data_IF_358319412625
#
_entry.id   IF_358319412625
#
_cell.length_a   1.000
_cell.length_b   1.000
_cell.length_c   1.000
_cell.angle_alpha   90.00
_cell.angle_beta   90.00
_cell.angle_gamma   90.00
#
_symmetry.space_group_name_H-M   'P 1'
#
loop_
_entity.id
_entity.type
_entity.pdbx_description
1 polymer ?
#
# COMPACT_ATOMS: atom_id res chain seq x y z
N UNK A 1 21.70 -71.12 -29.96
CA UNK A 1 22.92 -70.24 -29.51
C UNK A 1 22.26 -68.46 -29.98
N UNK A 2 22.17 -68.06 -31.40
CA UNK A 2 22.04 -66.64 -31.84
C UNK A 2 20.85 -66.31 -30.86
N UNK A 3 19.63 -66.85 -30.67
CA UNK A 3 18.72 -66.46 -29.87
C UNK A 3 18.68 -66.22 -28.69
N UNK A 4 19.36 -66.85 -27.66
CA UNK A 4 19.73 -66.92 -26.40
C UNK A 4 20.49 -65.32 -26.15
N UNK A 5 21.72 -65.35 -27.30
CA UNK A 5 22.20 -63.83 -26.94
C UNK A 5 21.15 -62.48 -26.94
N UNK A 6 20.28 -62.59 -28.18
CA UNK A 6 19.53 -61.78 -28.82
C UNK A 6 19.01 -61.13 -27.05
N UNK A 7 17.74 -62.39 -26.69
CA UNK A 7 17.05 -61.97 -25.85
C UNK A 7 18.10 -61.81 -24.23
N UNK A 8 19.48 -62.43 -24.05
CA UNK A 8 20.27 -61.84 -22.84
C UNK A 8 20.51 -59.96 -23.21
N UNK A 9 20.87 -59.50 -24.48
CA UNK A 9 20.97 -58.54 -24.83
C UNK A 9 19.55 -57.76 -24.43
N UNK A 10 18.49 -58.14 -24.65
CA UNK A 10 17.00 -57.11 -25.02
C UNK A 10 16.90 -57.29 -23.37
N UNK A 11 17.16 -58.26 -22.49
CA UNK A 11 17.15 -58.30 -21.03
C UNK A 11 17.65 -57.04 -20.38
N UNK A 12 19.17 -57.36 -20.97
CA UNK A 12 20.21 -56.37 -20.20
C UNK A 12 20.07 -55.02 -20.85
N UNK A 13 19.65 -54.64 -21.49
CA UNK A 13 18.75 -53.35 -21.77
C UNK A 13 18.15 -53.08 -21.27
N UNK A 14 16.50 -53.77 -20.99
CA UNK A 14 15.32 -53.71 -20.17
C UNK A 14 16.15 -52.86 -18.55
N UNK A 15 17.17 -54.14 -17.93
CA UNK A 15 17.21 -53.81 -17.02
C UNK A 15 18.19 -52.57 -16.78
N UNK A 16 18.94 -51.98 -17.49
CA UNK A 16 20.16 -51.10 -17.41
C UNK A 16 18.79 -49.87 -17.73
N UNK A 17 18.11 -49.54 -18.76
CA UNK A 17 16.64 -49.15 -19.26
C UNK A 17 15.57 -48.65 -17.20
N UNK A 18 15.49 -49.63 -16.44
CA UNK A 18 15.05 -49.84 -15.25
C UNK A 18 15.97 -49.52 -14.33
N UNK A 19 17.34 -49.38 -14.34
CA UNK A 19 18.33 -48.75 -12.99
C UNK A 19 18.57 -47.42 -13.82
N UNK A 20 18.58 -47.12 -14.97
CA UNK A 20 18.64 -45.66 -14.96
C UNK A 20 17.51 -44.76 -14.26
N UNK A 21 15.84 -45.07 -15.03
CA UNK A 21 15.11 -44.66 -14.89
C UNK A 21 15.04 -44.32 -13.00
N UNK A 22 15.38 -45.43 -12.37
CA UNK A 22 15.35 -45.74 -10.58
C UNK A 22 16.08 -44.25 -10.23
N UNK A 23 17.45 -44.38 -10.98
CA UNK A 23 18.45 -43.59 -10.61
C UNK A 23 18.27 -42.16 -10.61
N UNK A 24 17.65 -41.87 -12.07
CA UNK A 24 17.57 -40.76 -12.53
C UNK A 24 15.84 -39.79 -11.53
N UNK A 25 14.64 -40.68 -10.87
CA UNK A 25 13.61 -41.12 -10.34
C UNK A 25 14.22 -40.41 -9.00
N UNK A 26 14.98 -41.24 -8.25
CA UNK A 26 16.09 -41.01 -6.65
C UNK A 26 16.91 -39.69 -6.84
N UNK A 27 17.30 -39.50 -7.91
CA UNK A 27 18.36 -37.67 -8.14
C UNK A 27 17.44 -36.87 -8.18
N UNK A 28 16.46 -37.16 -8.93
CA UNK A 28 15.42 -36.06 -9.20
C UNK A 28 14.24 -35.42 -7.65
N UNK A 29 14.06 -36.80 -6.74
CA UNK A 29 13.16 -36.70 -5.57
C UNK A 29 14.41 -35.76 -4.55
N UNK A 30 16.21 -36.45 -4.70
CA UNK A 30 16.51 -35.29 -3.75
C UNK A 30 17.01 -34.33 -4.00
N UNK A 31 16.93 -34.03 -5.47
CA UNK A 31 16.74 -32.58 -5.64
C UNK A 31 15.61 -31.62 -5.51
N UNK A 32 14.85 -32.72 -5.70
CA UNK A 32 13.21 -31.24 -5.33
C UNK A 32 13.08 -31.00 -3.81
N UNK A 33 13.25 -31.79 -2.96
CA UNK A 33 13.87 -32.13 -1.63
C UNK A 33 14.43 -31.02 -1.18
N UNK A 34 15.69 -30.68 -1.52
CA UNK A 34 16.94 -29.52 -1.35
C UNK A 34 16.25 -28.42 -1.56
N UNK A 35 15.37 -28.14 -3.14
CA UNK A 35 14.79 -27.22 -3.24
C UNK A 35 14.00 -26.57 -2.73
N UNK A 36 12.54 -27.27 -2.05
CA UNK A 36 11.94 -27.18 -0.95
C UNK A 36 12.14 -26.51 0.20
N UNK A 37 13.26 -27.45 0.95
CA UNK A 37 14.12 -26.58 1.84
C UNK A 37 14.63 -25.83 2.32
N UNK A 38 15.17 -25.54 0.87
CA UNK A 38 15.80 -24.00 0.90
C UNK A 38 15.12 -22.93 0.78
N UNK A 39 13.84 -22.99 0.21
CA UNK A 39 12.22 -22.60 -0.08
C UNK A 39 11.59 -22.36 1.40
N UNK A 40 11.25 -23.42 2.23
CA UNK A 40 11.09 -23.06 3.11
C UNK A 40 11.63 -22.63 4.50
N UNK A 41 12.96 -22.34 4.10
CA UNK A 41 13.85 -21.68 4.98
C UNK A 41 13.73 -20.30 4.43
N UNK A 42 13.96 -19.86 3.04
CA UNK A 42 13.62 -18.77 2.62
C UNK A 42 12.51 -17.66 3.32
N UNK A 43 11.59 -18.71 3.38
CA UNK A 43 10.01 -18.15 3.61
C UNK A 43 10.06 -17.78 5.36
N UNK A 44 10.65 -19.04 6.21
CA UNK A 44 10.68 -18.58 7.73
C UNK A 44 11.64 -17.50 8.16
N UNK A 45 12.89 -16.97 7.29
CA UNK A 45 13.35 -16.31 7.59
C UNK A 45 13.42 -14.65 7.31
N UNK A 46 12.16 -15.06 6.58
CA UNK A 46 11.19 -13.60 6.22
C UNK A 46 10.68 -13.56 7.46
N UNK A 47 9.24 -14.70 7.52
CA UNK A 47 8.40 -14.39 8.45
C UNK A 47 9.66 -14.09 10.17
N UNK A 48 10.58 -14.48 10.35
CA UNK A 48 11.07 -14.53 11.19
C UNK A 48 11.72 -12.30 11.62
N UNK A 49 12.01 -12.06 10.68
CA UNK A 49 12.27 -11.02 9.98
C UNK A 49 11.25 -9.77 10.75
N UNK A 50 10.13 -10.37 10.56
CA UNK A 50 8.75 -9.54 10.93
C UNK A 50 8.95 -9.25 12.17
N UNK A 51 9.61 -9.70 13.19
CA UNK A 51 9.18 -9.40 14.48
C UNK A 51 10.77 -8.36 14.93
N UNK A 52 11.40 -8.43 14.45
CA UNK A 52 12.20 -7.43 14.35
C UNK A 52 12.58 -6.38 13.62
N UNK A 53 12.85 -4.76 14.56
CA UNK A 53 13.00 -3.92 13.26
C UNK A 53 13.31 -3.78 12.34
N UNK A 54 13.00 -3.98 10.94
CA UNK A 54 13.36 -4.32 9.81
C UNK A 54 14.28 -2.93 9.56
N UNK A 55 15.99 -3.31 9.48
CA UNK A 55 16.34 -1.98 9.05
C UNK A 55 16.37 -1.98 7.47
N UNK A 56 16.13 -0.89 6.76
CA UNK A 56 15.55 -0.65 5.57
C UNK A 56 17.60 -0.28 5.36
N UNK A 57 17.65 -0.74 3.90
CA UNK A 57 18.82 -0.69 3.35
C UNK A 57 20.17 -1.77 3.90
N UNK A 58 20.36 -2.45 4.78
CA UNK A 58 21.29 -3.54 4.81
C UNK A 58 20.93 -4.89 5.08
N UNK A 59 22.17 -5.45 4.03
CA UNK A 59 22.01 -7.03 4.10
C UNK A 59 22.46 -8.24 4.93
N UNK A 60 22.00 -8.38 5.50
CA UNK A 60 22.38 -9.96 6.52
C UNK A 60 22.64 -11.13 5.78
N UNK A 61 23.67 -11.21 6.34
CA UNK A 61 24.09 -12.24 5.62
C UNK A 61 25.11 -13.23 7.35
N UNK A 62 24.19 -14.17 6.62
CA UNK A 62 24.28 -15.16 8.16
C UNK A 62 24.69 -16.84 7.27
N UNK A 63 25.38 -17.34 7.68
CA UNK A 63 26.15 -18.68 7.73
C UNK A 63 25.49 -20.21 8.39
N UNK A 64 24.47 -20.95 7.83
CA UNK A 64 23.82 -21.82 8.80
C UNK A 64 24.14 -23.35 7.82
N UNK A 65 24.89 -24.49 8.67
CA UNK A 65 25.07 -25.79 7.75
C UNK A 65 25.65 -25.51 6.36
N UNK A 66 26.20 -25.36 5.84
CA UNK A 66 27.03 -24.93 4.71
C UNK A 66 25.63 -24.48 3.77
N UNK A 67 24.93 -23.46 4.08
CA UNK A 67 23.91 -22.89 3.27
C UNK A 67 24.10 -21.26 3.64
N UNK A 68 24.55 -20.36 2.89
CA UNK A 68 24.63 -18.97 3.07
C UNK A 68 23.21 -18.43 2.64
N UNK A 69 22.33 -17.50 3.42
CA UNK A 69 21.42 -16.94 3.67
C UNK A 69 21.77 -15.43 3.86
N UNK A 70 21.28 -14.65 3.00
CA UNK A 70 21.47 -12.85 2.41
C UNK A 70 19.94 -12.28 2.52
N UNK A 71 19.49 -11.73 3.88
CA UNK A 71 18.20 -10.92 3.47
C UNK A 71 18.24 -9.35 3.30
N UNK A 72 17.74 -8.82 2.59
CA UNK A 72 17.87 -7.64 1.88
C UNK A 72 16.53 -6.73 2.47
N UNK A 73 16.14 -5.94 2.91
CA UNK A 73 14.85 -5.02 3.33
C UNK A 73 15.26 -3.40 2.77
N UNK A 74 14.38 -3.56 1.45
CA UNK A 74 14.30 -2.01 1.00
C UNK A 74 13.11 -1.19 0.49
N UNK A 75 12.50 -0.29 0.83
CA UNK A 75 11.20 0.10 0.48
C UNK A 75 11.41 0.23 -1.18
N UNK A 76 9.65 0.00 -0.98
CA UNK A 76 8.73 -0.39 -2.13
C UNK A 76 7.59 0.80 -2.15
N UNK A 77 7.83 1.53 -2.56
CA UNK A 77 6.54 2.77 -2.28
C UNK A 77 6.37 2.88 -0.84
N UNK A 78 4.84 2.29 -0.19
CA UNK A 78 4.22 2.27 0.97
C UNK A 78 4.88 1.36 1.65
N UNK A 79 5.07 0.26 1.03
CA UNK A 79 5.41 -1.17 1.82
C UNK A 79 7.00 -1.24 2.01
N UNK A 80 7.59 -2.10 2.86
CA UNK A 80 9.05 -2.84 2.88
C UNK A 80 8.70 -3.74 1.67
N UNK A 81 9.50 -3.84 0.88
CA UNK A 81 10.27 -4.86 0.33
C UNK A 81 11.47 -6.01 0.63
N UNK A 82 10.96 -7.40 1.34
CA UNK A 82 12.03 -7.95 2.01
C UNK A 82 12.09 -8.81 1.00
N UNK A 83 13.52 -9.38 0.54
CA UNK A 83 14.26 -10.43 -0.19
C UNK A 83 15.16 -11.54 0.62
N UNK A 84 14.85 -12.45 0.44
CA UNK A 84 15.78 -13.38 1.30
C UNK A 84 16.37 -14.36 -0.18
N UNK A 85 17.52 -14.40 0.20
CA UNK A 85 18.42 -15.63 -1.11
C UNK A 85 18.74 -16.84 -0.30
N UNK A 86 18.23 -18.02 -0.16
CA UNK A 86 19.42 -18.95 0.11
C UNK A 86 20.02 -19.69 -1.01
N UNK A 87 21.65 -19.95 -0.36
CA UNK A 87 22.46 -20.76 -1.37
C UNK A 87 22.86 -22.16 -0.55
N UNK A 88 22.53 -22.89 -1.54
CA UNK A 88 23.36 -24.22 -1.10
C UNK A 88 23.99 -24.64 -2.20
N UNK A 89 25.33 -25.20 -2.27
CA UNK A 89 25.82 -25.44 -3.15
C UNK A 89 26.31 -24.34 -4.15
N UNK A 90 25.58 -25.05 -5.52
CA UNK A 90 25.68 -24.27 -6.73
C UNK A 90 24.15 -23.94 -7.10
N UNK A 91 23.15 -23.94 -5.79
CA UNK A 91 21.57 -23.25 -6.42
C UNK A 91 21.71 -22.71 -5.61
N UNK A 92 20.84 -21.10 -5.69
CA UNK A 92 20.08 -20.29 -5.15
C UNK A 92 18.90 -20.38 -5.60
N UNK A 93 18.00 -19.96 -4.52
CA UNK A 93 16.38 -20.06 -4.14
C UNK A 93 16.32 -19.02 -3.68
N UNK A 94 15.28 -17.76 -4.16
CA UNK A 94 15.23 -16.76 -3.78
C UNK A 94 13.52 -16.81 -3.33
N UNK A 95 13.37 -15.32 -2.26
CA UNK A 95 11.92 -15.47 -2.47
C UNK A 95 11.83 -13.95 -1.88
N UNK A 96 10.63 -13.14 -2.05
CA UNK A 96 10.48 -11.84 -1.70
C UNK A 96 9.35 -11.61 -1.38
N UNK A 97 8.80 -10.61 -0.64
CA UNK A 97 7.30 -10.38 0.40
C UNK A 97 7.59 -8.84 0.37
N UNK A 98 6.12 -7.95 -0.19
CA UNK A 98 6.11 -6.83 0.49
C UNK A 98 5.33 -7.09 1.84
N UNK A 99 6.33 -6.38 2.53
CA UNK A 99 5.79 -6.26 4.42
C UNK A 99 5.00 -5.03 4.85
N UNK A 100 4.52 -4.96 5.67
CA UNK A 100 3.51 -3.64 6.24
C UNK A 100 3.57 -4.13 8.06
N UNK A 101 2.85 -2.97 8.38
CA UNK A 101 2.54 -3.17 10.00
C UNK A 101 1.48 -4.01 10.27
N UNK A 102 1.40 -5.19 11.14
CA UNK A 102 0.28 -5.42 11.38
C UNK A 102 -0.57 -5.25 12.25
N UNK A 103 -2.00 -5.72 12.13
CA UNK A 103 -2.89 -5.04 13.01
C UNK A 103 -2.91 -5.83 14.50
N UNK A 104 -3.47 -5.20 16.04
CA UNK A 104 -3.58 -5.77 16.47
C UNK A 104 -4.97 -5.24 17.31
N UNK A 105 -5.32 -5.85 18.50
CA UNK A 105 -6.83 -5.69 18.66
C UNK A 105 -6.83 -4.58 19.64
N UNK A 106 -5.73 -3.91 19.89
CA UNK A 106 -5.58 -1.99 20.22
C UNK A 106 -5.85 -1.59 18.57
N UNK A 107 -5.14 -1.98 17.55
CA UNK A 107 -5.44 -1.12 16.68
C UNK A 107 -6.61 0.00 16.59
N UNK A 108 -6.40 1.09 16.48
CA UNK A 108 -7.71 2.19 15.96
C UNK A 108 -8.25 1.80 14.50
N UNK A 109 -9.89 1.89 14.48
CA UNK A 109 -10.62 1.82 13.39
C UNK A 109 -11.03 3.41 13.42
N UNK A 110 -11.02 3.83 13.95
CA UNK A 110 -10.91 5.75 14.09
C UNK A 110 -10.08 6.15 14.82
N UNK A 111 -9.35 7.13 14.48
CA UNK A 111 -8.49 8.29 15.49
C UNK A 111 -8.66 9.48 14.62
N UNK A 112 -9.50 10.30 15.80
CA UNK A 112 -9.59 11.55 15.35
C UNK A 112 -8.59 12.60 16.43
N UNK A 113 -7.65 13.24 16.34
CA UNK A 113 -6.63 13.78 16.53
C UNK A 113 -7.43 15.05 17.65
N UNK A 114 -7.13 14.93 18.98
CA UNK A 114 -8.05 16.08 19.83
C UNK A 114 -7.75 17.14 19.84
N UNK A 115 -8.88 17.86 19.08
CA UNK A 115 -8.59 19.42 19.31
C UNK A 115 -9.76 19.77 19.76
N UNK A 116 -10.18 19.28 21.54
CA UNK A 116 -11.28 20.21 22.32
C UNK A 116 -12.49 19.90 21.99
N UNK A 117 -12.70 19.67 20.86
CA UNK A 117 -13.74 19.68 20.20
C UNK A 117 -14.79 17.88 19.67
N UNK A 118 -16.38 17.87 20.00
CA UNK A 118 -16.84 16.64 19.69
C UNK A 118 -16.62 16.00 18.43
N UNK A 119 -16.70 14.89 18.28
CA UNK A 119 -16.86 14.45 17.03
C UNK A 119 -18.54 13.87 16.71
N UNK A 120 -19.25 15.03 15.87
CA UNK A 120 -20.72 14.98 15.37
C UNK A 120 -20.54 13.80 14.62
N UNK A 121 -21.83 12.95 14.28
CA UNK A 121 -22.23 11.69 13.62
C UNK A 121 -23.76 12.27 13.11
N UNK A 122 -23.80 12.04 11.52
CA UNK A 122 -24.41 12.49 10.89
C UNK A 122 -25.62 11.98 10.08
N UNK A 123 -26.45 11.40 9.57
CA UNK A 123 -27.12 10.53 8.70
C UNK A 123 -27.03 8.71 9.22
N UNK A 124 -26.76 8.61 7.76
CA UNK A 124 -26.61 7.01 8.37
C UNK A 124 -25.05 6.96 8.73
N UNK A 125 -24.49 7.34 9.59
CA UNK A 125 -22.77 7.31 9.85
C UNK A 125 -22.70 6.67 10.80
N UNK A 126 -21.69 5.53 10.55
CA UNK A 126 -21.76 4.29 11.48
C UNK A 126 -19.97 4.52 11.72
N UNK A 127 -19.66 3.85 12.87
CA UNK A 127 -18.75 3.90 13.64
C UNK A 127 -18.12 2.26 14.44
N UNK A 128 -17.25 1.15 13.93
CA UNK A 128 -17.25 0.59 14.55
C UNK A 128 -15.58 0.34 15.00
N UNK A 129 -15.72 -0.62 15.78
CA UNK A 129 -14.52 -1.04 16.99
C UNK A 129 -13.94 -0.53 18.08
N UNK A 130 -12.37 -0.15 17.84
CA UNK A 130 -11.80 1.08 18.61
C UNK A 130 -11.54 2.63 18.13
N UNK A 131 -12.52 3.23 18.65
CA UNK A 131 -12.49 4.34 18.43
C UNK A 131 -11.93 5.85 19.52
N UNK A 132 -10.76 6.24 18.89
CA UNK A 132 -9.99 7.17 19.31
C UNK A 132 -10.57 8.32 18.84
N UNK A 133 -11.26 9.18 19.86
CA UNK A 133 -11.43 11.04 19.64
C UNK A 133 -11.49 11.97 20.83
N UNK A 134 -11.49 12.85 20.79
CA UNK A 134 -11.33 13.95 21.68
C UNK A 134 -12.10 13.67 22.65
N UNK A 135 -11.48 14.38 23.79
CA UNK A 135 -12.39 14.00 25.01
C UNK A 135 -13.68 14.69 25.22
N UNK A 136 -13.95 15.70 24.62
CA UNK A 136 -15.81 16.08 24.24
C UNK A 136 -16.41 14.63 23.32
N UNK A 137 -15.90 13.46 23.14
CA UNK A 137 -16.65 12.58 22.97
C UNK A 137 -17.54 12.46 21.70
N UNK A 138 -17.99 11.42 20.84
CA UNK A 138 -19.21 11.67 19.72
C UNK A 138 -20.70 12.11 20.38
N UNK A 139 -21.15 13.06 19.77
CA UNK A 139 -22.51 13.54 19.39
C UNK A 139 -23.36 13.29 18.29
N UNK A 140 -24.35 13.13 18.15
CA UNK A 140 -25.45 13.08 17.13
C UNK A 140 -25.70 14.49 16.91
N UNK A 141 -25.69 15.03 15.39
CA UNK A 141 -25.97 16.12 15.03
C UNK A 141 -27.29 15.94 13.42
N UNK A 142 -27.23 17.59 12.78
CA UNK A 142 -27.93 17.23 12.08
C UNK A 142 -27.47 18.34 10.99
N UNK A 143 -27.58 17.98 9.78
CA UNK A 143 -27.08 18.82 8.71
C UNK A 143 -28.10 19.00 7.75
N UNK A 144 -28.92 19.89 7.62
CA UNK A 144 -29.97 20.61 6.74
C UNK A 144 -31.09 19.69 6.27
N UNK A 145 -31.84 19.36 7.91
CA UNK A 145 -32.50 18.46 8.22
C UNK A 145 -32.40 16.72 8.09
N UNK A 146 -31.16 16.42 8.14
CA UNK A 146 -30.96 15.03 8.29
C UNK A 146 -29.98 14.72 9.69
N UNK A 147 -30.94 14.09 10.15
CA UNK A 147 -30.65 13.80 11.75
C UNK A 147 -29.91 12.31 11.46
N UNK A 148 -28.61 12.50 13.02
CA UNK A 148 -28.53 10.93 12.83
C UNK A 148 -29.49 9.96 13.35
N UNK A 149 -29.16 8.50 12.21
CA UNK A 149 -30.21 7.49 12.19
C UNK A 149 -29.82 6.42 12.93
N UNK A 150 -28.70 6.34 13.40
CA UNK A 150 -28.11 4.95 14.54
C UNK A 150 -28.69 5.06 15.63
N UNK A 151 -29.06 3.72 16.07
CA UNK A 151 -29.35 3.37 17.37
C UNK A 151 -28.55 3.49 18.80
N UNK A 152 -26.58 3.68 18.89
CA UNK A 152 -25.67 4.00 19.25
C UNK A 152 -24.55 4.91 18.53
N UNK A 153 -24.30 6.17 18.95
CA UNK A 153 -23.23 6.72 18.35
C UNK A 153 -21.84 6.02 17.94
N UNK A 154 -21.69 4.85 18.86
CA UNK A 154 -20.96 4.02 18.48
C UNK A 154 -20.84 2.85 18.38
N UNK A 155 -19.90 1.78 18.04
CA UNK A 155 -20.54 0.42 18.10
C UNK A 155 -18.74 -0.24 17.90
N UNK A 156 -18.48 -0.40 19.81
CA UNK A 156 -17.35 -0.78 20.00
C UNK A 156 -16.80 -0.16 21.36
N UNK A 157 -15.25 -0.04 20.90
CA UNK A 157 -14.41 0.91 22.24
C UNK A 157 -14.42 1.61 21.78
N UNK A 158 -14.20 2.92 22.92
CA UNK A 158 -14.14 4.27 23.00
C UNK A 158 -12.81 4.74 23.70
N UNK A 159 -12.10 5.37 23.05
CA UNK A 159 -10.33 5.94 23.86
C UNK A 159 -10.58 7.60 23.72
N UNK A 160 -10.12 8.39 24.75
CA UNK A 160 -9.55 9.55 24.19
C UNK A 160 -8.28 9.53 23.56
N UNK A 161 -8.24 9.92 22.79
CA UNK A 161 -7.18 10.58 21.42
C UNK A 161 -6.57 11.37 21.82
N UNK A 162 -5.04 11.48 21.42
CA UNK A 162 -3.66 12.63 21.54
C UNK A 162 -4.11 13.70 20.51
N UNK A 163 -3.02 14.49 20.61
CA UNK A 163 -3.35 16.01 19.95
C UNK A 163 -2.34 15.48 18.86
N UNK A 164 -2.44 14.29 18.38
CA UNK A 164 -1.06 14.58 17.59
C UNK A 164 -1.51 12.67 16.95
N UNK A 165 -1.60 12.67 15.54
CA UNK A 165 -1.62 11.12 15.06
C UNK A 165 -0.51 10.02 15.57
N UNK A 166 -1.06 8.78 15.65
CA UNK A 166 0.08 8.15 15.78
C UNK A 166 1.34 7.87 14.43
N UNK A 167 2.56 8.52 15.22
CA UNK A 167 3.73 8.86 14.25
C UNK A 167 3.55 7.41 12.96
N UNK A 168 3.95 7.68 11.89
CA UNK A 168 4.90 6.85 10.72
C UNK A 168 6.19 6.95 10.94
N UNK A 169 6.71 6.00 10.59
CA UNK A 169 8.30 5.66 10.49
C UNK A 169 9.14 6.82 10.05
N UNK A 170 10.16 7.65 10.44
CA UNK A 170 10.49 8.76 9.87
C UNK A 170 11.63 8.04 8.89
N UNK A 171 11.77 7.21 8.58
CA UNK A 171 12.75 6.44 7.20
C UNK A 171 11.48 6.66 6.23
N UNK A 172 10.53 6.05 6.43
CA UNK A 172 9.16 5.65 5.15
C UNK A 172 9.29 7.75 4.84
N UNK A 173 9.15 8.49 6.06
CA UNK A 173 8.87 9.92 5.48
C UNK A 173 9.60 10.50 4.51
N UNK A 174 10.69 10.10 5.40
CA UNK A 174 12.33 10.88 4.32
C UNK A 174 12.30 10.46 2.85
N UNK A 175 11.82 8.49 2.91
CA UNK A 175 12.05 8.01 1.51
C UNK A 175 10.91 8.42 0.82
N UNK A 176 9.85 9.03 0.73
CA UNK A 176 7.99 9.42 0.02
C UNK A 176 8.81 10.68 -0.11
N UNK A 177 9.82 11.66 0.72
CA UNK A 177 10.46 12.77 0.50
C UNK A 177 10.90 13.11 -0.88
N UNK A 178 12.49 11.83 -0.32
CA UNK A 178 13.29 11.75 -1.91
C UNK A 178 12.51 11.27 -3.22
N UNK A 179 11.03 10.56 -2.67
CA UNK A 179 10.61 9.87 -3.99
C UNK A 179 10.29 11.13 -5.14
N UNK A 180 9.60 11.83 -3.79
CA UNK A 180 8.92 13.68 -4.80
C UNK A 180 9.97 14.44 -5.01
N UNK A 181 10.72 14.38 -4.89
CA UNK A 181 12.15 15.23 -5.37
C UNK A 181 12.82 14.64 -6.34
N UNK A 182 12.83 13.15 -7.08
CA UNK A 182 13.01 12.64 -7.83
C UNK A 182 14.50 12.25 -7.20
N UNK A 183 15.08 12.62 -6.12
CA UNK A 183 16.31 12.40 -5.43
C UNK A 183 16.82 10.85 -5.29
N UNK A 184 16.11 9.85 -5.29
CA UNK A 184 16.43 7.82 -4.88
C UNK A 184 16.39 7.46 -6.47
N UNK A 185 16.70 8.05 -7.66
CA UNK A 185 16.19 7.51 -9.09
C UNK A 185 17.71 7.36 -9.40
N UNK A 186 18.52 7.61 -9.32
CA UNK A 186 19.99 7.29 -10.03
C UNK A 186 20.46 6.20 -9.78
N UNK A 187 20.12 5.05 -9.12
CA UNK A 187 20.70 3.97 -8.67
C UNK A 187 19.83 2.71 -9.16
N UNK A 188 18.72 3.22 -10.06
CA UNK A 188 17.67 1.82 -11.20
C UNK A 188 18.26 2.03 -12.54
N UNK A 189 18.23 0.65 -13.12
CA UNK A 189 18.35 0.63 -14.12
C UNK A 189 17.24 2.19 -15.50
N UNK A 190 17.70 2.63 -15.63
CA UNK A 190 16.63 3.39 -16.37
C UNK A 190 16.64 2.93 -18.18
N UNK A 191 14.99 2.77 -18.43
CA UNK A 191 14.70 1.77 -19.48
C UNK A 191 13.72 2.51 -19.99
N UNK A 192 13.39 2.75 -21.78
CA UNK A 192 11.97 2.87 -22.43
C UNK A 192 11.09 3.11 -21.93
N UNK A 193 10.37 3.63 -22.35
CA UNK A 193 8.68 3.40 -22.16
C UNK A 193 8.39 2.68 -23.53
N UNK A 194 7.71 1.27 -23.69
CA UNK A 194 7.55 0.08 -24.39
C UNK A 194 6.26 -0.39 -23.81
N UNK A 195 5.42 -1.16 -25.12
CA UNK A 195 4.76 -1.43 -24.88
C UNK A 195 3.80 -2.72 -23.88
N UNK A 196 4.62 -3.18 -23.68
CA UNK A 196 4.73 -4.69 -22.45
C UNK A 196 5.95 -4.90 -21.56
N UNK A 197 5.82 -4.25 -20.31
CA UNK A 197 7.20 -4.35 -19.23
C UNK A 197 7.28 -5.34 -18.68
N UNK A 198 8.18 -6.02 -18.83
CA UNK A 198 8.01 -7.20 -16.71
C UNK A 198 9.37 -7.29 -16.74
N UNK A 199 9.44 -7.24 -14.73
CA UNK A 199 10.44 -6.98 -13.81
C UNK A 199 10.28 -8.22 -12.55
N UNK A 200 10.79 -9.08 -13.11
CA UNK A 200 10.59 -9.49 -11.51
C UNK A 200 11.54 -8.84 -10.15
N UNK A 201 11.11 -9.17 -8.91
CA UNK A 201 11.12 -8.51 -8.07
C UNK A 201 11.83 -9.16 -7.10
N UNK A 202 12.78 -10.49 -8.04
CA UNK A 202 14.10 -10.88 -7.82
C UNK A 202 15.40 -10.55 -8.72
N UNK A 203 14.89 -9.39 -9.56
CA UNK A 203 15.50 -8.35 -10.12
C UNK A 203 16.00 -7.20 -9.59
N UNK A 204 17.47 -6.07 -9.94
CA UNK A 204 17.09 -4.55 -9.68
C UNK A 204 16.05 -4.15 -10.20
N UNK A 205 15.25 -3.09 -9.69
CA UNK A 205 14.38 -2.40 -9.83
C UNK A 205 14.58 -1.66 -11.27
N UNK A 206 13.72 -1.21 -11.88
CA UNK A 206 14.03 -0.69 -13.22
C UNK A 206 12.71 0.86 -13.00
N UNK A 207 13.76 1.67 -13.93
CA UNK A 207 12.76 3.34 -13.76
C UNK A 207 12.58 3.24 -15.18
N UNK A 208 11.35 4.29 -15.22
CA UNK A 208 11.08 4.75 -16.60
C UNK A 208 10.92 6.55 -16.45
N UNK A 209 11.72 7.30 -16.56
CA UNK A 209 11.66 8.91 -16.28
C UNK A 209 11.31 9.40 -17.71
N UNK A 210 10.35 10.32 -17.62
CA UNK A 210 9.89 11.66 -18.66
C UNK A 210 10.05 13.00 -17.85
N UNK A 211 10.86 13.70 -18.66
CA UNK A 211 10.50 15.19 -18.13
C UNK A 211 9.32 15.75 -18.59
N UNK A 212 8.17 15.15 -19.37
CA UNK A 212 7.10 15.59 -19.70
C UNK A 212 5.81 14.67 -19.49
N UNK A 213 4.80 15.13 -19.66
CA UNK A 213 3.52 13.89 -19.36
C UNK A 213 3.71 12.58 -20.02
N UNK A 214 3.53 11.93 -18.76
CA UNK A 214 3.17 10.17 -19.62
C UNK A 214 1.84 9.77 -19.76
N UNK A 215 1.04 9.43 -20.61
CA UNK A 215 -0.39 8.82 -20.83
C UNK A 215 0.04 7.38 -20.85
N UNK A 216 -0.49 6.30 -19.46
CA UNK A 216 -0.42 5.18 -19.85
C UNK A 216 -1.99 4.76 -20.32
N UNK A 217 -1.19 4.22 -21.72
CA UNK A 217 -3.07 3.52 -22.63
C UNK A 217 -2.84 2.15 -22.26
N UNK A 218 -2.36 1.98 -23.94
CA UNK A 218 -2.14 0.15 -23.99
C UNK A 218 -0.99 -0.20 -23.32
N UNK A 219 -0.56 0.29 -22.67
CA UNK A 219 0.70 -0.33 -21.94
C UNK A 219 0.48 -1.37 -21.06
N UNK A 220 0.79 -2.72 -20.86
CA UNK A 220 0.87 -3.51 -19.83
C UNK A 220 2.30 -3.62 -19.18
N UNK A 221 2.14 -3.02 -17.75
CA UNK A 221 3.13 -2.71 -17.13
C UNK A 221 3.62 -3.67 -15.57
N UNK A 222 4.55 -4.85 -15.47
CA UNK A 222 4.19 -5.21 -14.31
C UNK A 222 5.23 -5.74 -13.33
N UNK A 223 5.48 -5.68 -12.21
CA UNK A 223 6.68 -5.77 -11.62
C UNK A 223 7.26 -4.81 -10.62
N UNK A 224 8.73 -4.66 -10.43
CA UNK A 224 9.63 -3.88 -9.61
C UNK A 224 9.58 -3.07 -10.84
N UNK A 225 9.11 -2.06 -11.02
CA UNK A 225 8.99 -1.05 -11.99
C UNK A 225 8.54 0.59 -11.41
N UNK A 226 9.50 1.49 -11.94
CA UNK A 226 9.10 2.88 -11.14
C UNK A 226 8.72 4.02 -12.39
N UNK A 227 7.46 4.71 -12.70
CA UNK A 227 7.06 5.48 -13.74
C UNK A 227 7.19 6.68 -12.88
N UNK A 228 8.08 7.57 -13.49
CA UNK A 228 8.44 9.10 -13.17
C UNK A 228 7.93 10.39 -13.91
N UNK A 229 7.15 11.36 -13.91
CA UNK A 229 7.31 11.99 -14.67
C UNK A 229 7.43 13.43 -14.05
N UNK A 230 7.77 14.07 -14.32
CA UNK A 230 8.33 15.41 -13.91
C UNK A 230 7.32 16.66 -14.04
N UNK A 231 6.01 16.23 -14.66
CA UNK A 231 4.75 16.76 -14.49
C UNK A 231 3.69 16.67 -14.64
N UNK A 232 3.55 15.29 -15.22
CA UNK A 232 1.88 14.48 -14.74
C UNK A 232 2.16 13.05 -15.32
N UNK A 233 1.01 12.34 -14.86
CA UNK A 233 0.92 10.84 -15.30
C UNK A 233 -0.06 10.81 -15.32
N UNK A 234 -1.00 10.28 -16.60
CA UNK A 234 -2.54 10.06 -16.95
C UNK A 234 -2.44 8.64 -17.16
N UNK A 235 -3.37 7.98 -16.35
CA UNK A 235 -3.87 6.60 -16.02
C UNK A 235 -5.05 6.67 -17.21
N UNK A 236 -4.97 5.71 -18.21
CA UNK A 236 -6.26 5.73 -18.98
C UNK A 236 -6.91 4.23 -19.02
N UNK A 237 -8.26 3.85 -18.63
CA UNK A 237 -8.46 2.82 -18.37
C UNK A 237 -8.31 1.32 -19.01
N UNK A 238 -7.57 1.56 -20.34
CA UNK A 238 -6.84 0.37 -21.05
C UNK A 238 -5.92 -0.09 -20.36
N UNK A 239 -5.22 0.32 -19.60
CA UNK A 239 -3.96 0.45 -18.76
C UNK A 239 -3.81 -0.76 -18.01
N UNK A 240 -2.62 -1.64 -18.50
CA UNK A 240 -2.89 -2.90 -17.24
C UNK A 240 -1.24 -2.71 -16.53
N UNK A 241 -1.54 -2.13 -15.08
CA UNK A 241 -0.57 -2.01 -14.22
C UNK A 241 -0.77 -2.74 -12.77
N UNK A 242 0.24 -3.56 -12.90
CA UNK A 242 0.25 -4.64 -11.59
C UNK A 242 1.40 -4.25 -10.65
N UNK A 243 1.59 -4.18 -9.61
CA UNK A 243 2.70 -3.65 -8.74
C UNK A 243 3.59 -3.02 -9.24
N UNK A 244 3.08 -1.78 -9.70
CA UNK A 244 3.97 -0.73 -10.19
C UNK A 244 3.55 0.50 -9.27
N UNK A 245 5.11 1.31 -9.36
CA UNK A 245 4.87 2.76 -8.66
C UNK A 245 5.01 3.66 -9.73
N UNK A 246 4.03 4.36 -9.65
CA UNK A 246 3.83 6.11 -10.09
C UNK A 246 4.06 7.12 -9.25
N UNK A 247 5.27 7.76 -9.93
CA UNK A 247 5.78 9.00 -9.29
C UNK A 247 5.63 10.25 -10.24
N UNK A 248 4.36 10.95 -9.68
CA UNK A 248 4.61 12.67 -10.89
C UNK A 248 3.96 13.86 -9.74
N UNK A 249 4.28 14.94 -10.07
CA UNK A 249 3.67 16.38 -9.20
C UNK A 249 2.58 16.17 -9.92
N UNK A 250 1.28 15.64 -10.91
CA UNK A 250 0.04 15.63 -11.06
C UNK A 250 -0.26 14.69 -11.34
N UNK A 251 -1.05 13.50 -10.64
CA UNK A 251 -1.52 12.32 -11.00
C UNK A 251 -2.86 12.36 -11.30
N UNK A 252 -3.48 11.68 -12.73
CA UNK A 252 -5.34 11.52 -13.27
C UNK A 252 -5.35 10.57 -13.09
N UNK A 253 -6.11 9.40 -12.60
CA UNK A 253 -6.25 8.53 -12.83
C UNK A 253 -7.74 8.11 -13.62
N UNK A 254 -8.20 8.40 -14.43
CA UNK A 254 -9.22 8.17 -15.51
C UNK A 254 -10.20 7.29 -14.93
N UNK A 255 -11.71 7.13 -15.28
CA UNK A 255 -12.69 6.63 -14.90
C UNK A 255 -12.91 5.04 -15.01
N UNK A 256 -13.21 3.87 -14.84
CA UNK A 256 -12.95 2.22 -14.98
C UNK A 256 -11.92 1.83 -15.26
N UNK A 257 -10.56 2.42 -14.26
CA UNK A 257 -9.30 2.18 -14.55
C UNK A 257 -9.45 0.97 -13.15
N UNK A 258 -8.49 -0.19 -13.62
CA UNK A 258 -8.00 -1.56 -12.55
C UNK A 258 -6.98 -1.82 -12.29
N UNK A 259 -6.50 -2.45 -11.21
CA UNK A 259 -5.09 -2.68 -11.77
C UNK A 259 -4.63 -2.36 -9.73
N UNK A 260 -3.33 -3.30 -9.92
CA UNK A 260 -2.14 -3.17 -8.84
C UNK A 260 -1.07 -1.92 -8.90
N UNK A 261 -1.40 -0.71 -8.23
CA UNK A 261 -0.59 0.04 -8.72
C UNK A 261 -0.06 1.32 -7.20
N UNK A 262 0.71 1.32 -6.86
CA UNK A 262 1.03 2.76 -6.22
C UNK A 262 1.01 4.25 -6.25
N UNK A 263 0.84 5.57 -5.82
CA UNK A 263 0.46 6.23 -7.06
C UNK A 263 0.99 7.18 -5.63
N UNK A 264 1.79 8.54 -6.42
CA UNK A 264 2.91 8.80 -5.38
C UNK A 264 2.75 10.85 -6.60
N UNK A 265 1.76 11.31 -5.56
CA UNK A 265 1.80 13.06 -5.71
C UNK A 265 2.44 14.01 -5.04
N UNK A 266 2.51 15.12 -5.59
CA UNK A 266 2.85 16.03 -4.63
C UNK A 266 2.35 17.66 -4.79
N UNK A 267 1.61 17.41 -6.02
CA UNK A 267 0.47 18.98 -6.57
C UNK A 267 -0.91 18.74 -6.90
N UNK A 268 -0.92 17.20 -7.24
CA UNK A 268 -2.61 17.08 -7.63
C UNK A 268 -2.72 15.87 -7.92
N UNK A 269 -3.96 15.19 -7.10
CA UNK A 269 -4.15 13.27 -7.23
C UNK A 269 -5.82 13.44 -7.77
N UNK A 270 -6.03 13.14 -8.40
CA UNK A 270 -7.38 12.48 -8.79
C UNK A 270 -7.59 11.15 -9.46
N UNK A 271 -8.44 10.52 -8.77
CA UNK A 271 -8.68 9.25 -8.63
C UNK A 271 -10.19 8.96 -9.71
N UNK A 272 -10.71 8.78 -10.72
CA UNK A 272 -12.20 9.09 -11.06
C UNK A 272 -12.90 8.12 -10.97
N UNK A 273 -14.18 7.45 -11.66
CA UNK A 273 -15.45 6.98 -11.01
C UNK A 273 -14.98 5.57 -11.26
N UNK A 274 -15.79 4.63 -10.20
CA UNK A 274 -15.63 3.34 -10.27
C UNK A 274 -14.18 2.60 -10.77
N UNK A 275 -13.57 3.33 -10.53
CA UNK A 275 -11.94 2.65 -10.42
C UNK A 275 -11.63 1.33 -9.03
N UNK A 276 -11.01 0.63 -9.46
CA UNK A 276 -10.99 -1.16 -8.61
C UNK A 276 -9.42 -1.10 -8.36
N UNK A 277 -8.83 -0.73 -7.38
CA UNK A 277 -7.40 -0.85 -7.02
C UNK A 277 -7.34 -2.29 -5.98
N UNK A 278 -6.25 -3.24 -6.53
CA UNK A 278 -6.48 -4.38 -5.78
C UNK A 278 -5.39 -4.36 -4.29
N UNK A 279 -5.29 -4.81 -3.55
CA UNK A 279 -4.32 -5.00 -2.43
C UNK A 279 -3.19 -5.49 -3.21
N UNK A 280 -1.77 -4.91 -2.54
CA UNK A 280 -1.52 -3.80 -1.73
C UNK A 280 -1.38 -2.42 -2.33
N UNK A 281 -2.98 -1.72 -3.08
CA UNK A 281 -2.67 -0.52 -3.50
C UNK A 281 -2.16 0.74 -2.39
N UNK A 282 -1.72 1.94 -3.06
CA UNK A 282 -1.47 2.71 -2.28
C UNK A 282 -1.81 4.60 -3.01
N UNK A 283 -2.36 5.24 -2.67
CA UNK A 283 -2.56 6.20 -3.13
C UNK A 283 -2.60 7.13 -1.89
N UNK A 284 -0.69 8.03 -2.40
CA UNK A 284 -0.47 9.09 -1.81
C UNK A 284 -0.21 10.25 -1.72
N UNK A 285 -0.93 11.49 -1.49
CA UNK A 285 -0.03 12.76 -1.71
C UNK A 285 0.65 13.38 -0.59
N UNK A 286 1.82 13.73 -0.90
CA UNK A 286 2.46 14.74 -0.31
C UNK A 286 2.63 16.10 -0.80
N UNK A 287 2.18 16.80 0.39
CA UNK A 287 1.65 18.49 -0.02
C UNK A 287 3.45 18.70 0.66
N UNK A 288 3.77 19.32 -0.15
CA UNK A 288 5.05 20.77 0.24
C UNK A 288 5.24 21.86 -0.40
N UNK A 289 3.19 22.16 -0.21
CA UNK A 289 3.38 23.69 -0.52
C UNK A 289 3.44 24.25 0.82
N UNK A 290 4.44 25.46 0.96
CA UNK A 290 4.66 26.49 1.69
C UNK A 290 3.70 26.96 2.13
N UNK A 291 2.98 27.24 3.56
CA UNK A 291 1.41 28.19 3.41
C UNK A 291 2.79 29.27 3.21
N UNK A 292 1.27 30.32 2.58
CA UNK A 292 1.59 31.60 2.73
C UNK A 292 0.81 32.45 3.08
N UNK A 293 1.98 33.47 3.98
CA UNK A 293 1.12 34.32 5.21
C UNK A 293 0.24 35.65 4.36
N UNK A 294 0.19 35.68 3.37
CA UNK A 294 -0.26 36.33 2.85
C UNK A 294 -2.07 36.10 1.56
N UNK A 295 -1.95 34.73 1.88
CA UNK A 295 -3.58 34.31 1.08
C UNK A 295 -4.42 34.67 2.14
N UNK A 296 -5.28 35.73 0.73
CA UNK A 296 -7.05 35.96 1.55
C UNK A 296 -7.60 34.90 1.56
N UNK A 297 -7.87 33.95 2.51
CA UNK A 297 -8.49 32.86 2.96
C UNK A 297 -9.99 33.13 2.87
N UNK A 298 -10.53 34.24 1.71
CA UNK A 298 -11.62 34.92 1.73
C UNK A 298 -12.11 34.24 0.29
N UNK A 299 -11.04 33.74 -0.14
CA UNK A 299 -11.42 33.13 -2.11
C UNK A 299 -11.26 31.97 -1.22
N UNK A 300 -12.92 31.16 -1.69
CA UNK A 300 -13.24 30.11 -1.98
C UNK A 300 -12.33 29.38 -2.98
N UNK A 301 -11.11 29.19 -2.53
CA UNK A 301 -10.00 28.24 -3.40
C UNK A 301 -10.22 26.57 -3.30
N UNK A 302 -11.51 26.13 -3.92
CA UNK A 302 -12.24 25.08 -3.78
C UNK A 302 -11.71 24.06 -4.54
N UNK A 303 -10.41 24.24 -5.15
CA UNK A 303 -9.47 23.09 -5.82
C UNK A 303 -9.16 22.32 -4.60
N UNK A 304 -9.55 20.99 -4.89
CA UNK A 304 -9.28 19.89 -3.90
C UNK A 304 -8.22 19.09 -4.97
N UNK A 305 -6.95 19.57 -4.21
CA UNK A 305 -5.38 18.63 -4.84
C UNK A 305 -5.75 17.41 -4.54
N UNK A 306 -6.66 16.96 -3.57
CA UNK A 306 -6.85 15.22 -3.63
C UNK A 306 -7.98 14.83 -3.28
N UNK A 307 -8.73 13.99 -4.70
CA UNK A 307 -9.66 13.72 -4.46
C UNK A 307 -10.24 12.26 -5.20
N UNK A 308 -10.78 11.47 -4.57
CA UNK A 308 -11.21 10.03 -4.86
C UNK A 308 -13.35 10.05 -5.32
N UNK A 309 -13.59 10.19 -6.48
CA UNK A 309 -14.39 10.01 -7.02
C UNK A 309 -15.56 8.58 -6.62
N UNK A 310 -16.85 8.69 -7.16
CA UNK A 310 -18.09 7.95 -6.64
C UNK A 310 -17.70 6.40 -7.19
N UNK A 311 -18.25 5.65 -6.78
CA UNK A 311 -18.42 3.79 -6.62
C UNK A 311 -16.29 3.34 -6.85
N UNK A 312 -15.66 4.35 -6.18
CA UNK A 312 -14.11 3.89 -6.23
C UNK A 312 -13.83 2.86 -5.35
N UNK A 313 -13.35 1.48 -5.51
CA UNK A 313 -12.92 1.07 -4.59
C UNK A 313 -11.38 0.57 -4.35
N UNK A 314 -10.89 1.02 -3.45
CA UNK A 314 -9.32 1.28 -3.01
C UNK A 314 -9.01 -0.16 -1.85
N UNK A 315 -8.24 -1.31 -2.21
CA UNK A 315 -7.96 -2.04 -1.58
C UNK A 315 -6.39 -1.76 -1.01
N UNK A 316 -6.07 -1.07 0.27
CA UNK A 316 -4.85 -0.94 0.11
C UNK A 316 -5.28 0.29 1.43
N UNK A 317 -4.16 1.11 1.20
CA UNK A 317 -4.06 2.75 1.80
C UNK A 317 -4.19 3.94 0.91
N UNK A 318 -4.66 5.04 1.65
CA UNK A 318 -5.07 6.45 1.44
C UNK A 318 -4.04 7.28 2.30
N UNK A 319 -3.44 7.79 1.55
CA UNK A 319 -2.15 8.82 2.89
C UNK A 319 -2.06 10.45 2.30
N UNK A 320 -2.41 11.19 3.18
CA UNK A 320 -2.16 12.62 2.36
C UNK A 320 -1.36 13.02 3.79
N UNK A 321 0.20 13.85 3.30
CA UNK A 321 0.97 13.79 5.06
C UNK A 321 1.30 15.32 3.86
N UNK A 322 1.75 16.56 5.19
CA UNK A 322 1.99 17.56 4.79
C UNK A 322 3.47 17.48 4.97
N UNK A 323 4.60 18.43 4.56
CA UNK A 323 5.66 18.88 4.80
C UNK A 323 5.59 19.74 5.93
N UNK A 324 4.99 21.06 5.65
CA UNK A 324 4.56 22.12 6.63
C UNK A 324 3.02 22.29 7.33
N UNK A 325 3.05 21.81 8.40
CA UNK A 325 2.09 22.40 9.57
C UNK A 325 1.41 23.52 9.53
N UNK A 326 0.36 23.93 8.77
CA UNK A 326 -0.22 25.16 8.73
C UNK A 326 -1.62 25.08 9.95
N UNK A 327 -1.60 26.10 11.10
CA UNK A 327 -2.76 26.40 11.96
C UNK A 327 -3.61 27.13 11.02
N UNK A 328 -3.65 27.95 10.25
CA UNK A 328 -4.28 28.94 9.91
C UNK A 328 -5.41 28.60 8.88
N UNK A 329 -5.52 27.43 8.01
CA UNK A 329 -6.45 27.37 7.25
C UNK A 329 -7.55 26.12 7.85
N UNK A 330 -8.22 26.47 9.18
CA UNK A 330 -8.85 24.78 9.46
C UNK A 330 -10.25 24.42 8.33
N UNK A 331 -10.32 25.03 7.42
CA UNK A 331 -11.89 24.88 6.44
C UNK A 331 -11.33 24.07 5.13
N UNK A 332 -10.27 23.81 4.89
CA UNK A 332 -9.22 23.48 3.68
C UNK A 332 -9.62 22.27 3.46
N UNK A 333 -10.41 21.58 2.77
CA UNK A 333 -10.41 20.02 2.63
C UNK A 333 -9.23 19.42 2.16
N UNK A 334 -8.37 18.64 2.87
CA UNK A 334 -7.24 18.08 1.91
C UNK A 334 -7.36 17.07 1.33
N UNK A 335 -8.24 16.12 1.57
CA UNK A 335 -9.03 14.71 1.05
C UNK A 335 -10.17 14.40 0.98
N UNK A 336 -11.45 14.73 -0.43
CA UNK A 336 -12.48 14.06 -0.41
C UNK A 336 -12.58 12.72 -1.34
N UNK A 337 -13.43 12.29 -0.24
CA UNK A 337 -13.74 10.83 -0.67
C UNK A 337 -15.82 11.07 -1.07
N UNK A 338 -15.84 10.97 -2.09
CA UNK A 338 -17.30 11.04 -3.03
C UNK A 338 -18.14 9.82 -2.34
N UNK A 339 -19.30 9.94 -2.07
CA UNK A 339 -20.59 9.42 -1.96
C UNK A 339 -20.38 7.69 -3.30
N UNK A 340 -19.84 6.92 -1.93
CA UNK A 340 -19.87 5.26 -2.70
C UNK A 340 -18.56 4.77 -3.01
N UNK A 341 -17.60 5.69 -2.56
CA UNK A 341 -15.86 4.94 -2.27
C UNK A 341 -16.23 3.85 -1.27
N UNK A 342 -14.94 2.91 -1.68
CA UNK A 342 -14.94 2.10 -0.60
C UNK A 342 -13.54 1.77 -0.55
N UNK A 343 -12.77 1.57 0.85
CA UNK A 343 -11.49 1.88 1.00
C UNK A 343 -11.42 0.33 2.13
N UNK A 344 -10.58 -0.75 1.44
CA UNK A 344 -10.52 -1.82 2.25
C UNK A 344 -8.85 -1.54 2.75
N UNK A 345 -8.94 -1.01 3.90
CA UNK A 345 -7.42 -1.02 4.48
C UNK A 345 -7.71 0.53 5.66
N UNK A 346 -6.41 1.60 5.68
CA UNK A 346 -6.29 2.02 6.27
C UNK A 346 -6.32 3.92 4.91
N UNK A 347 -6.84 4.75 6.10
CA UNK A 347 -6.63 5.84 5.32
C UNK A 347 -5.92 6.68 6.32
N UNK A 348 -4.22 7.42 6.24
CA UNK A 348 -3.73 8.37 7.26
C UNK A 348 -3.72 9.80 6.74
N UNK A 349 -4.74 10.68 7.10
CA UNK A 349 -4.60 12.35 6.79
C UNK A 349 -4.56 13.28 7.70
N UNK A 350 -2.85 13.61 7.72
CA UNK A 350 -2.67 14.94 8.35
C UNK A 350 -3.17 16.31 8.26
N UNK A 351 -4.28 15.99 7.80
CA UNK A 351 -5.17 17.53 7.52
C UNK A 351 -6.68 16.97 7.87
N UNK A 352 -7.30 17.78 7.10
CA UNK A 352 -8.78 18.05 7.27
C UNK A 352 -9.32 16.61 5.46
N UNK A 353 -10.40 16.03 5.76
CA UNK A 353 -10.55 15.37 5.71
C UNK A 353 -12.22 15.45 5.10
N UNK A 354 -13.16 15.61 3.93
CA UNK A 354 -14.34 15.04 4.15
C UNK A 354 -14.58 13.60 3.33
N UNK A 355 -15.71 13.07 3.83
CA UNK A 355 -15.76 11.72 3.92
C UNK A 355 -17.41 11.14 4.25
N UNK A 356 -17.42 10.99 2.67
CA UNK A 356 -18.76 10.51 2.26
C UNK A 356 -18.71 9.27 1.75
N UNK A 357 -18.18 8.15 2.31
CA UNK A 357 -17.63 6.64 1.76
C UNK A 357 -17.77 5.85 3.31
N UNK A 358 -17.34 4.59 2.68
CA UNK A 358 -16.81 3.29 3.76
C UNK A 358 -15.63 3.25 3.71
N UNK A 359 -15.20 2.85 4.78
CA UNK A 359 -13.97 2.62 5.29
C UNK A 359 -13.75 1.38 5.54
N UNK A 360 -13.27 0.16 5.88
CA UNK A 360 -12.72 -1.49 6.52
C UNK A 360 -11.94 -1.22 6.83
N UNK A 361 -11.84 -1.26 8.06
CA UNK A 361 -10.11 -0.62 8.88
C UNK A 361 -10.08 0.20 9.25
N UNK A 362 -9.03 1.32 9.27
CA UNK A 362 -8.91 2.67 9.77
C UNK A 362 -8.92 3.90 9.35
N UNK A 363 -9.23 4.95 10.08
CA UNK A 363 -8.91 6.03 9.33
C UNK A 363 -8.31 6.84 10.40
N UNK A 364 -7.22 7.91 10.08
CA UNK A 364 -5.87 8.44 11.43
C UNK A 364 -6.76 9.65 10.26
N UNK A 365 -7.06 10.76 11.46
CA UNK A 365 -7.26 11.83 10.44
C UNK A 365 -7.08 13.32 11.62
N UNK A 366 -6.58 14.13 11.31
CA UNK A 366 -6.36 15.73 12.15
C UNK A 366 -8.01 16.46 11.92
N UNK A 367 -9.08 16.15 11.59
CA UNK A 367 -10.29 16.97 11.35
C UNK A 367 -11.04 15.97 10.41
N UNK A 368 -12.17 16.01 10.46
CA UNK A 368 -13.02 15.65 10.06
C UNK A 368 -13.63 17.33 8.96
N UNK A 369 -14.13 17.11 7.92
CA UNK A 369 -15.04 18.20 7.31
C UNK A 369 -16.10 17.53 6.75
N UNK A 370 -17.62 18.57 6.90
CA UNK A 370 -18.52 18.04 5.92
C UNK A 370 -18.85 19.23 4.99
N UNK A 371 -18.97 18.89 3.63
CA UNK A 371 -19.27 20.42 2.88
C UNK A 371 -20.62 20.40 2.67
N UNK A 372 -21.83 20.44 3.19
CA UNK A 372 -23.00 20.17 2.41
C UNK A 372 -24.08 21.69 2.69
N UNK A 373 -24.83 21.63 1.75
CA UNK A 373 -25.68 22.65 1.33
C UNK A 373 -24.70 24.41 1.40
N UNK A 374 -23.79 24.32 0.72
CA UNK A 374 -22.89 25.63 0.77
C UNK A 374 -22.19 25.68 2.42
N UNK A 375 -22.27 25.27 3.15
CA UNK A 375 -22.30 25.35 4.84
C UNK A 375 -21.01 24.06 5.03
N UNK A 376 -19.92 24.90 6.24
CA UNK A 376 -18.47 23.71 6.09
C UNK A 376 -19.34 23.47 7.76
N UNK A 377 -19.24 22.37 8.15
CA UNK A 377 -19.32 21.75 9.30
C UNK A 377 -17.88 20.56 9.59
N UNK A 378 -17.26 21.56 10.83
CA UNK A 378 -15.87 21.16 11.47
C UNK A 378 -16.38 19.87 12.26
N UNK A 379 -14.75 18.83 12.28
CA UNK A 379 -15.49 17.73 12.80
C UNK A 379 -16.60 17.01 13.01
N UNK A 380 -17.17 16.85 11.93
CA UNK A 380 -18.86 16.38 11.71
C UNK A 380 -18.56 14.80 10.40
N UNK A 381 -18.89 13.88 10.63
CA UNK A 381 -18.80 12.83 9.23
C UNK A 381 -20.18 12.74 9.07
N UNK A 382 -20.85 13.11 7.83
CA UNK A 382 -21.95 12.78 7.37
C UNK A 382 -22.19 11.76 6.13
N UNK A 383 -23.23 10.45 6.75
CA UNK A 383 -23.06 9.26 6.04
C UNK A 383 -22.14 8.57 5.80
N UNK A 384 -20.81 8.61 6.02
CA UNK A 384 -19.62 8.31 6.85
C UNK A 384 -19.79 6.62 7.28
N UNK A 385 -18.64 5.64 7.00
CA UNK A 385 -18.98 4.49 7.48
C UNK A 385 -17.82 3.86 7.60
N UNK A 386 -17.30 3.57 9.14
CA UNK A 386 -16.08 3.02 9.65
C UNK A 386 -16.22 1.64 10.12
N UNK A 387 -15.69 0.77 9.33
CA UNK A 387 -16.65 -0.64 9.66
C UNK A 387 -15.05 -1.60 9.68
N UNK A 388 -14.84 -2.71 10.44
CA UNK A 388 -13.93 -3.47 10.71
C UNK A 388 -13.42 -4.26 9.63
N UNK A 389 -12.12 -3.95 9.65
CA UNK A 389 -11.33 -4.71 8.50
C UNK A 389 -11.97 -6.19 8.00
N UNK A 390 -12.29 -6.90 7.11
CA UNK A 390 -12.39 -8.05 6.61
C UNK A 390 -11.68 -8.75 6.48
N UNK A 391 -10.22 -8.29 6.63
CA UNK A 391 -9.04 -8.79 6.16
C UNK A 391 -8.38 -9.68 7.50
N UNK A 392 -7.88 -10.93 7.51
CA UNK A 392 -7.54 -11.77 7.98
C UNK A 392 -6.02 -11.20 8.10
N UNK A 393 -4.85 -10.81 9.33
CA UNK A 393 -3.68 -10.45 9.32
C UNK A 393 -3.04 -9.46 8.27
N UNK A 394 -3.97 -8.30 7.86
CA UNK A 394 -3.82 -7.17 6.85
C UNK A 394 -2.60 -6.55 7.60
N UNK A 395 -1.57 -6.45 6.19
CA UNK A 395 -0.47 -5.41 6.76
C UNK A 395 -0.70 -4.35 6.08
N UNK A 396 -0.17 -3.28 6.87
CA UNK A 396 -1.01 -1.55 7.48
C UNK A 396 0.38 -0.72 6.98
N UNK A 397 -0.06 0.59 7.00
CA UNK A 397 1.20 1.55 6.96
C UNK A 397 1.85 1.83 8.08
N UNK A 398 3.22 1.91 7.54
CA UNK A 398 4.58 1.63 8.27
C UNK A 398 4.74 2.37 9.87
N UNK A 399 3.78 1.96 11.03
CA UNK A 399 3.61 2.87 12.16
C UNK A 399 5.06 2.37 13.05
N UNK A 400 5.45 3.22 13.70
CA UNK A 400 6.40 3.29 14.43
C UNK A 400 5.95 2.41 15.63
N UNK A 401 7.03 1.75 16.11
CA UNK A 401 6.67 0.59 17.28
C UNK A 401 5.97 -0.83 17.01
N UNK A 402 5.68 -0.52 15.92
CA UNK A 402 4.31 -2.36 15.26
C UNK A 402 4.92 -3.27 15.27
N UNK A 403 4.72 -4.34 15.18
CA UNK A 403 5.10 -5.27 14.48
C UNK A 403 4.67 -5.60 13.27
N UNK A 404 5.17 -6.16 12.45
CA UNK A 404 5.03 -6.25 10.95
C UNK A 404 4.18 -7.65 10.61
N UNK A 405 3.71 -7.56 9.28
CA UNK A 405 3.11 -9.20 8.46
C UNK A 405 3.21 -8.81 6.87
N UNK A 406 3.01 -9.87 6.27
CA UNK A 406 3.53 -9.99 5.15
C UNK A 406 1.97 -9.59 4.27
N UNK A 407 2.03 -8.74 3.78
CA UNK A 407 1.12 -8.32 2.61
C UNK A 407 0.66 -8.86 1.41
N UNK A 408 1.88 -9.36 0.67
CA UNK A 408 2.10 -10.17 -0.40
C UNK A 408 3.34 -10.74 -0.64
N UNK A 409 3.40 -11.95 -1.28
CA UNK A 409 4.68 -12.95 -1.97
C UNK A 409 4.73 -12.25 -3.34
N UNK A 410 5.68 -12.08 -3.48
CA UNK A 410 6.61 -11.75 -4.50
C UNK A 410 6.81 -12.86 -5.48
N UNK A 411 7.11 -12.74 -7.24
CA UNK A 411 7.13 -13.61 -7.77
C UNK A 411 8.41 -12.55 -8.67
#
# INVERSE_FOLDING_TARGET
MQFALLISVVIALILGAFLLLTHVQSFFKIKSNELIQASEIANQHILQSLGDSLKTGDTISSEQQQKTLKLNSNFYGAWTKVYAQVQSHNRKVHKSALVGTARTDRSANLYLANTNSPLVVVGNTRIEGNAYVPKQGLKAGNISGNYYQGSRLYYGSVFESKTTLPQLKKEWISYLESLSNGSFIDNLDNITLERDIENSFYTSGQIIISPSTIVLGNEKIAGNIIIQSNTAIVVEPTATLQNVILVAPKIIVKDNTKGTMQLFASQKLTIGKNCYFNYPSTIAFYDQTRPSPTQNYNTQNRDIDFSIDKGTLIEGSVVYLQKHTSTQNRIKTHLKMAPGTEVIGEIYCQGSMDFEGIVRGAVYTQQFIANQSGSIYLNHIYNGKILTNPIPNYAGLPFENTSNSVAQWLY
#
